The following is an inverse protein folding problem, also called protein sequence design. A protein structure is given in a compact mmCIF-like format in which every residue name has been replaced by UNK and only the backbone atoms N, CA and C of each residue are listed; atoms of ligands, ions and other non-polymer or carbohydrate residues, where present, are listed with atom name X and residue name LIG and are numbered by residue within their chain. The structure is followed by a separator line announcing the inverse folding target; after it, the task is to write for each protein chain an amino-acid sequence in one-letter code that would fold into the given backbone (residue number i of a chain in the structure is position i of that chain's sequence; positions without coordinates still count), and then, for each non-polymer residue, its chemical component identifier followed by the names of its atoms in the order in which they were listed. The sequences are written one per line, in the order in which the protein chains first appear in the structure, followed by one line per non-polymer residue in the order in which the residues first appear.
data_IF_016964548181
#
_entry.id   IF_016964548181
#
_cell.length_a   1.000
_cell.length_b   1.000
_cell.length_c   1.000
_cell.angle_alpha   90.00
_cell.angle_beta   90.00
_cell.angle_gamma   90.00
#
_symmetry.space_group_name_H-M   'P 1'
#
loop_
_entity.id
_entity.type
_entity.pdbx_description
1 polymer ?
#
# COMPACT_ATOMS: atom_id res chain seq x y z
N UNK A 1 -43.96 -94.10 64.56
CA UNK A 1 -42.95 -94.66 64.02
C UNK A 1 -42.35 -93.85 62.23
N UNK A 2 -41.12 -93.74 62.57
CA UNK A 2 -40.26 -93.55 61.35
C UNK A 2 -40.78 -92.71 60.16
N UNK A 3 -39.85 -91.66 60.08
CA UNK A 3 -38.33 -91.58 59.43
C UNK A 3 -38.84 -91.24 58.04
N UNK A 4 -38.33 -90.18 57.53
CA UNK A 4 -36.61 -89.94 56.66
C UNK A 4 -37.25 -90.00 54.95
N UNK A 5 -37.49 -88.96 54.28
CA UNK A 5 -36.34 -88.89 52.86
C UNK A 5 -36.45 -87.61 52.39
N UNK A 6 -36.13 -86.43 52.30
CA UNK A 6 -34.75 -85.51 51.33
C UNK A 6 -35.50 -86.08 49.85
N UNK A 7 -34.88 -84.57 49.09
CA UNK A 7 -34.92 -84.04 47.79
C UNK A 7 -35.76 -84.30 46.96
N UNK A 8 -35.67 -83.67 45.16
CA UNK A 8 -35.16 -82.51 45.11
C UNK A 8 -35.83 -81.96 43.70
N UNK A 9 -35.70 -80.56 42.58
CA UNK A 9 -35.31 -80.14 42.03
C UNK A 9 -36.92 -80.44 40.93
N UNK A 10 -37.41 -79.80 39.58
CA UNK A 10 -37.11 -78.13 39.76
C UNK A 10 -37.96 -77.99 38.43
N UNK A 11 -37.97 -76.82 37.68
CA UNK A 11 -38.76 -75.89 37.03
C UNK A 11 -39.57 -76.20 36.07
N UNK A 12 -40.62 -75.63 35.43
CA UNK A 12 -40.51 -74.86 34.57
C UNK A 12 -41.83 -73.37 34.63
N UNK A 13 -41.63 -72.16 34.40
CA UNK A 13 -42.10 -71.08 33.51
C UNK A 13 -43.91 -70.89 33.71
N UNK A 14 -44.48 -69.66 34.06
CA UNK A 14 -45.02 -68.59 33.27
C UNK A 14 -44.87 -67.80 33.71
N UNK A 15 -44.57 -67.25 32.26
CA UNK A 15 -44.27 -64.81 32.51
C UNK A 15 -46.21 -64.59 31.95
N UNK A 16 -46.21 -63.89 32.80
CA UNK A 16 -47.57 -63.25 32.33
C UNK A 16 -47.16 -61.50 33.60
N UNK A 17 -47.21 -60.29 32.77
CA UNK A 17 -46.88 -59.07 32.96
C UNK A 17 -47.77 -58.49 33.79
N UNK A 18 -47.45 -57.40 35.22
CA UNK A 18 -47.59 -56.42 35.66
C UNK A 18 -46.80 -55.79 36.34
N UNK A 19 -46.42 -55.20 35.52
CA UNK A 19 -44.97 -54.01 36.56
C UNK A 19 -45.34 -52.74 36.53
N UNK A 20 -45.80 -51.93 37.50
CA UNK A 20 -45.78 -50.22 37.41
C UNK A 20 -44.56 -49.93 37.79
N UNK A 21 -43.68 -49.69 37.07
CA UNK A 21 -42.48 -48.65 37.56
C UNK A 21 -42.66 -47.59 38.18
N UNK A 22 -42.52 -47.32 39.62
CA UNK A 22 -42.96 -46.35 40.74
C UNK A 22 -41.59 -45.04 39.99
N UNK A 23 -41.55 -44.73 38.94
CA UNK A 23 -40.76 -43.08 38.68
C UNK A 23 -40.73 -42.21 39.96
N UNK A 24 -40.01 -42.38 40.74
CA UNK A 24 -39.08 -41.30 41.94
C UNK A 24 -38.57 -40.20 40.81
N UNK A 25 -39.53 -38.59 40.31
CA UNK A 25 -39.03 -37.96 40.14
C UNK A 25 -38.19 -37.50 41.14
N UNK A 26 -37.16 -37.59 41.13
CA UNK A 26 -35.90 -36.59 41.88
C UNK A 26 -36.07 -35.06 40.99
N UNK A 27 -36.33 -34.49 42.00
CA UNK A 27 -36.64 -32.89 41.48
C UNK A 27 -35.32 -32.20 41.24
N UNK A 28 -34.28 -32.34 40.31
CA UNK A 28 -33.17 -31.85 40.76
C UNK A 28 -33.24 -30.23 40.48
N UNK A 29 -33.41 -29.48 41.29
CA UNK A 29 -32.61 -28.13 41.23
C UNK A 29 -31.81 -27.61 40.37
N UNK A 30 -31.44 -26.98 39.41
CA UNK A 30 -30.17 -26.81 38.67
C UNK A 30 -29.47 -25.72 39.37
N UNK A 31 -28.11 -25.98 39.41
CA UNK A 31 -27.61 -25.19 40.27
C UNK A 31 -27.36 -24.18 39.43
N UNK A 32 -27.75 -22.55 40.59
CA UNK A 32 -28.15 -21.63 40.22
C UNK A 32 -27.17 -20.82 38.79
N UNK A 33 -27.78 -20.44 38.41
CA UNK A 33 -26.90 -19.55 37.24
C UNK A 33 -25.74 -18.74 37.83
N UNK A 34 -24.61 -19.19 37.91
CA UNK A 34 -23.57 -18.45 38.22
C UNK A 34 -23.51 -16.86 37.22
N UNK A 35 -23.90 -15.94 37.73
CA UNK A 35 -23.70 -14.94 36.54
C UNK A 35 -22.40 -14.56 36.24
N UNK A 36 -21.24 -15.06 35.48
CA UNK A 36 -20.19 -14.60 35.48
C UNK A 36 -20.32 -13.28 34.81
N UNK A 37 -20.12 -11.95 35.85
CA UNK A 37 -19.97 -11.13 35.48
C UNK A 37 -18.22 -10.71 34.44
N UNK A 38 -18.14 -10.98 33.02
CA UNK A 38 -17.01 -10.79 32.78
C UNK A 38 -16.82 -9.38 32.75
N UNK A 39 -16.49 -8.52 33.29
CA UNK A 39 -15.59 -7.59 33.47
C UNK A 39 -14.87 -7.32 31.98
N UNK A 40 -14.89 -7.65 30.75
CA UNK A 40 -14.09 -7.07 29.91
C UNK A 40 -13.11 -5.73 30.44
N UNK A 41 -12.32 -5.76 30.35
CA UNK A 41 -11.47 -4.51 30.28
C UNK A 41 -11.83 -3.36 29.10
N UNK A 42 -12.44 -2.37 29.44
CA UNK A 42 -12.16 -1.57 28.08
C UNK A 42 -10.95 -1.16 27.70
N UNK A 43 -10.77 -1.83 26.60
CA UNK A 43 -9.68 -1.69 25.45
C UNK A 43 -9.54 0.05 25.45
N UNK A 44 -8.64 0.39 26.21
CA UNK A 44 -8.37 1.60 25.97
C UNK A 44 -7.32 1.47 24.80
N UNK A 45 -7.36 2.49 23.76
CA UNK A 45 -6.63 2.25 22.47
C UNK A 45 -5.49 2.67 22.57
N UNK A 46 -4.52 1.98 22.12
CA UNK A 46 -3.35 2.04 22.33
C UNK A 46 -2.32 3.68 21.62
N UNK A 47 -2.27 4.13 21.89
CA UNK A 47 -1.60 5.29 21.38
C UNK A 47 -0.60 4.85 19.99
N UNK A 48 -0.49 5.79 19.22
CA UNK A 48 0.11 5.34 17.90
C UNK A 48 1.13 6.48 17.28
N UNK A 49 2.11 6.01 17.22
CA UNK A 49 3.43 7.27 16.39
C UNK A 49 3.58 6.65 15.14
N UNK A 50 3.08 7.36 13.84
CA UNK A 50 2.70 7.11 12.83
C UNK A 50 3.97 7.94 11.71
N UNK A 51 4.29 7.69 10.82
CA UNK A 51 5.55 7.46 9.93
C UNK A 51 5.09 7.81 8.44
N UNK A 52 4.79 8.34 8.18
CA UNK A 52 4.62 8.70 6.78
C UNK A 52 6.02 8.55 6.06
N UNK A 53 6.07 7.96 4.88
CA UNK A 53 7.45 7.96 4.48
C UNK A 53 7.32 8.18 3.08
N UNK A 54 7.02 9.45 1.77
CA UNK A 54 6.16 9.56 0.95
C UNK A 54 7.18 10.48 0.04
N UNK A 55 6.77 9.47 -1.24
CA UNK A 55 7.94 9.87 -2.56
C UNK A 55 7.53 11.05 -2.67
N UNK A 56 8.81 11.90 -3.24
CA UNK A 56 8.42 13.34 -3.58
C UNK A 56 9.22 13.39 -5.26
N UNK A 57 8.90 12.49 -5.92
CA UNK A 57 9.58 12.10 -7.40
C UNK A 57 8.73 13.65 -8.28
N UNK A 58 8.94 13.56 -9.49
CA UNK A 58 7.90 14.43 -10.21
C UNK A 58 6.99 13.53 -10.47
N UNK A 59 6.40 12.98 -10.50
CA UNK A 59 4.92 12.16 -10.95
C UNK A 59 4.28 12.36 -9.70
N UNK A 60 4.42 12.17 -8.21
CA UNK A 60 3.39 12.27 -7.15
C UNK A 60 2.80 13.38 -7.14
N UNK A 61 2.73 14.61 -7.76
CA UNK A 61 1.64 15.26 -7.10
C UNK A 61 0.73 15.24 -7.12
N UNK A 62 0.09 14.54 -7.51
CA UNK A 62 -1.64 14.10 -7.93
C UNK A 62 -1.50 13.39 -6.48
N UNK A 63 -1.05 12.02 -6.39
CA UNK A 63 -1.01 11.67 -5.25
C UNK A 63 -0.62 11.64 -3.72
N UNK A 64 -0.12 13.08 -3.51
CA UNK A 64 0.00 13.90 -2.65
C UNK A 64 -1.03 14.88 -2.49
N UNK A 65 -1.33 15.62 -3.55
CA UNK A 65 -2.94 16.39 -2.94
C UNK A 65 -4.31 15.33 -1.98
N UNK A 66 -3.93 14.19 -3.35
CA UNK A 66 -5.23 12.93 -3.14
C UNK A 66 -4.77 12.78 -1.48
N UNK A 67 -3.70 12.58 -1.35
CA UNK A 67 -3.59 12.07 -0.11
C UNK A 67 -3.99 12.65 1.02
N UNK A 68 -3.51 14.35 0.74
CA UNK A 68 -3.89 15.35 1.87
C UNK A 68 -5.72 15.45 1.53
N UNK A 69 -5.89 15.76 0.55
CA UNK A 69 -7.46 15.86 1.01
C UNK A 69 -8.28 14.47 2.06
N UNK A 70 -7.87 13.28 1.73
CA UNK A 70 -8.40 12.54 2.30
C UNK A 70 -7.80 12.42 3.81
N UNK A 71 -6.81 13.14 4.52
CA UNK A 71 -6.52 12.72 5.44
C UNK A 71 -7.82 12.98 6.52
N UNK A 72 -8.77 13.93 6.56
CA UNK A 72 -9.62 13.98 7.24
C UNK A 72 -9.99 12.59 8.05
N UNK A 73 -10.69 11.50 6.87
CA UNK A 73 -10.89 10.01 7.51
C UNK A 73 -9.60 9.35 7.78
N UNK A 74 -8.55 9.03 8.15
CA UNK A 74 -7.53 9.13 9.11
C UNK A 74 -7.66 9.73 10.31
N UNK A 75 -8.11 11.20 10.26
CA UNK A 75 -7.76 11.72 11.58
C UNK A 75 -9.17 11.22 12.64
N UNK A 76 -10.72 11.28 11.65
CA UNK A 76 -11.58 11.07 12.30
C UNK A 76 -11.56 9.33 13.02
N UNK A 77 -10.93 8.52 12.20
CA UNK A 77 -10.40 7.15 12.88
C UNK A 77 -9.43 7.30 13.73
N UNK A 78 -8.61 7.64 13.98
CA UNK A 78 -7.21 8.10 14.78
C UNK A 78 -7.74 8.70 16.02
N UNK A 79 -8.67 9.45 16.21
CA UNK A 79 -9.05 10.53 16.97
C UNK A 79 -10.22 10.16 18.04
N UNK A 80 -11.28 9.45 17.52
CA UNK A 80 -12.12 9.04 18.56
C UNK A 80 -12.40 9.57 19.88
N UNK A 81 -12.68 8.89 20.70
CA UNK A 81 -13.01 10.02 22.00
C UNK A 81 -11.83 9.74 23.15
N UNK A 82 -10.94 9.30 22.47
CA UNK A 82 -9.46 9.30 23.38
C UNK A 82 -8.34 9.17 22.33
N UNK A 83 -8.22 9.64 21.37
CA UNK A 83 -6.90 9.26 20.98
C UNK A 83 -5.66 9.77 20.75
N UNK A 84 -4.97 9.01 21.15
CA UNK A 84 -3.69 9.64 21.35
C UNK A 84 -2.53 9.41 20.39
N UNK A 85 -1.76 10.39 19.06
CA UNK A 85 -1.23 10.29 18.49
C UNK A 85 -0.19 11.12 18.27
N UNK A 86 0.59 10.55 17.40
CA UNK A 86 2.05 11.56 17.14
C UNK A 86 2.17 11.32 15.29
N UNK A 87 2.22 12.17 14.74
CA UNK A 87 2.60 12.00 13.02
C UNK A 87 3.95 12.78 12.61
N UNK A 88 4.46 12.05 11.75
CA UNK A 88 5.48 12.54 11.15
C UNK A 88 5.89 12.19 9.55
N UNK A 89 6.47 13.10 9.32
CA UNK A 89 6.60 12.92 7.37
C UNK A 89 8.29 13.10 7.45
N UNK A 90 8.08 12.10 6.46
CA UNK A 90 9.40 12.02 5.59
C UNK A 90 9.60 11.41 4.03
N UNK A 91 10.71 12.15 3.44
CA UNK A 91 10.91 11.68 1.80
C UNK A 91 11.44 10.22 2.03
N UNK A 92 11.35 9.76 0.55
CA UNK A 92 12.07 8.86 -0.12
C UNK A 92 13.37 9.21 -0.52
N UNK A 93 14.23 10.42 -0.33
CA UNK A 93 14.85 11.18 -0.97
C UNK A 93 16.61 10.89 -0.25
N UNK A 94 16.95 9.47 0.25
CA UNK A 94 17.81 9.45 1.74
C UNK A 94 19.01 9.26 1.16
N UNK A 95 19.20 9.29 -0.55
CA UNK A 95 20.56 9.78 -0.38
C UNK A 95 20.88 9.29 -2.15
N UNK A 96 19.84 9.96 -2.85
CA UNK A 96 19.93 10.12 -4.51
C UNK A 96 20.47 10.96 -5.15
N UNK A 97 20.38 11.60 -5.54
CA UNK A 97 21.00 12.84 -6.98
C UNK A 97 19.71 13.06 -6.83
N UNK A 98 19.01 14.06 -6.97
CA UNK A 98 17.56 14.99 -7.08
C UNK A 98 18.03 15.81 -7.57
N UNK A 99 17.12 17.05 -7.66
CA UNK A 99 16.84 18.44 -8.38
C UNK A 99 17.39 19.66 -8.07
N UNK A 100 18.14 19.42 -6.71
CA UNK A 100 18.79 20.14 -5.91
C UNK A 100 20.42 19.65 -6.41
N UNK A 101 20.73 18.51 -7.30
CA UNK A 101 22.20 18.41 -7.39
C UNK A 101 23.27 18.39 -6.24
N UNK A 102 22.95 17.78 -5.03
CA UNK A 102 23.34 17.52 -3.99
C UNK A 102 23.29 16.36 -3.34
N UNK A 103 23.78 15.39 -3.43
CA UNK A 103 23.64 13.91 -3.19
C UNK A 103 23.50 13.97 -1.58
N UNK A 104 22.53 13.46 -1.50
CA UNK A 104 22.62 13.27 0.74
C UNK A 104 21.59 14.59 1.02
N UNK A 105 21.40 15.75 0.22
CA UNK A 105 20.10 16.04 0.84
C UNK A 105 18.73 16.61 0.04
N UNK A 106 18.11 16.20 0.85
CA UNK A 106 16.30 16.10 0.82
C UNK A 106 15.94 17.72 -0.07
N UNK A 107 15.47 17.56 -1.05
CA UNK A 107 15.18 18.58 -2.14
C UNK A 107 13.73 18.40 -1.87
N UNK A 108 13.40 20.22 -1.86
CA UNK A 108 12.00 20.66 -1.72
C UNK A 108 11.27 21.64 -3.18
N UNK A 109 9.89 21.74 -3.33
CA UNK A 109 9.17 22.38 -4.39
C UNK A 109 8.93 21.83 -5.61
N UNK A 110 8.45 22.22 -6.67
CA UNK A 110 7.76 21.72 -8.12
C UNK A 110 8.96 21.71 -9.22
N UNK A 111 8.43 20.87 -9.91
CA UNK A 111 8.98 20.86 -11.35
C UNK A 111 7.57 20.86 -11.81
N UNK A 112 7.08 22.36 -12.74
CA UNK A 112 5.88 22.38 -13.07
C UNK A 112 5.99 21.77 -15.08
N UNK A 113 5.84 20.87 -15.57
CA UNK A 113 5.52 20.68 -16.75
C UNK A 113 4.52 20.97 -17.77
N UNK A 114 4.58 21.88 -18.26
CA UNK A 114 3.90 22.44 -19.35
C UNK A 114 3.57 21.59 -20.50
N UNK A 115 2.72 20.98 -21.19
CA UNK A 115 2.39 20.13 -22.44
C UNK A 115 1.18 21.11 -23.33
N UNK A 116 1.43 21.12 -24.43
CA UNK A 116 0.38 21.51 -25.26
C UNK A 116 -0.79 21.22 -24.86
N UNK A 117 -2.22 21.86 -25.27
CA UNK A 117 -2.95 21.65 -24.45
C UNK A 117 -3.85 20.66 -25.78
N UNK A 118 -3.13 20.67 -27.10
CA UNK A 118 -3.73 19.54 -27.95
C UNK A 118 -2.73 18.41 -28.57
N UNK A 119 -3.79 17.62 -29.00
CA UNK A 119 -2.90 15.97 -29.41
C UNK A 119 -1.83 16.37 -30.37
N UNK A 120 -0.15 16.02 -30.24
CA UNK A 120 0.05 15.16 -29.40
C UNK A 120 0.53 15.68 -27.82
N UNK A 121 0.09 16.44 -27.27
CA UNK A 121 0.18 17.06 -26.00
C UNK A 121 1.48 17.21 -25.79
N UNK A 122 2.37 17.87 -26.60
CA UNK A 122 3.87 17.96 -27.11
C UNK A 122 4.19 18.55 -25.67
N UNK A 123 5.63 18.69 -25.01
CA UNK A 123 5.83 18.86 -23.91
C UNK A 123 6.58 20.19 -24.53
N UNK A 124 6.19 20.99 -23.57
CA UNK A 124 6.31 22.52 -24.26
C UNK A 124 7.41 23.42 -22.97
N UNK A 125 7.23 23.27 -22.00
CA UNK A 125 8.42 23.90 -21.24
C UNK A 125 8.46 23.11 -19.85
N UNK A 126 9.38 23.13 -19.02
CA UNK A 126 9.59 22.89 -17.51
C UNK A 126 10.13 23.56 -16.80
N UNK A 127 9.12 23.91 -15.56
CA UNK A 127 9.74 25.31 -14.80
C UNK A 127 9.91 24.26 -13.66
N UNK A 128 11.04 24.45 -13.27
CA UNK A 128 12.15 23.73 -11.93
C UNK A 128 12.57 24.50 -10.97
N UNK A 129 11.43 24.24 -9.95
CA UNK A 129 11.29 25.35 -8.89
C UNK A 129 11.78 24.63 -7.40
N UNK A 130 13.02 24.08 -7.77
CA UNK A 130 13.62 23.12 -6.36
C UNK A 130 14.50 23.73 -5.40
N UNK A 131 14.63 23.70 -4.45
CA UNK A 131 15.48 24.11 -3.40
C UNK A 131 15.64 23.36 -2.07
N UNK A 132 16.77 22.77 -1.64
CA UNK A 132 16.95 22.05 -0.71
C UNK A 132 16.16 22.44 0.71
N UNK A 133 16.16 21.65 1.51
CA UNK A 133 15.64 21.12 2.60
C UNK A 133 16.55 21.71 3.56
N UNK A 134 16.16 23.17 4.37
CA UNK A 134 16.53 23.84 5.40
C UNK A 134 16.40 23.16 7.06
N UNK A 135 17.63 22.96 7.52
CA UNK A 135 18.75 22.88 7.73
C UNK A 135 19.65 21.71 6.58
N UNK A 136 20.92 22.17 5.61
CA UNK A 136 21.49 21.61 4.67
C UNK A 136 21.99 19.97 4.96
N UNK A 137 21.46 19.73 6.29
CA UNK A 137 22.69 18.65 6.73
C UNK A 137 21.63 17.29 6.73
N UNK A 138 20.49 16.93 6.61
CA UNK A 138 19.90 16.04 7.15
C UNK A 138 18.73 15.19 6.03
N UNK A 139 19.06 14.44 5.76
CA UNK A 139 18.68 13.37 4.88
C UNK A 139 18.28 12.97 6.24
N UNK A 140 16.96 12.30 6.27
CA UNK A 140 15.97 11.55 6.70
C UNK A 140 15.36 12.44 8.35
N UNK A 141 15.71 13.79 8.39
CA UNK A 141 14.53 14.21 9.20
C UNK A 141 13.06 14.20 9.14
N UNK A 142 12.22 14.56 10.47
CA UNK A 142 11.11 14.86 9.87
C UNK A 142 10.39 16.51 9.10
N UNK A 143 10.02 16.26 8.48
CA UNK A 143 9.39 17.66 7.37
C UNK A 143 8.92 18.22 8.35
N UNK A 144 9.08 20.03 8.63
CA UNK A 144 8.05 21.03 9.49
C UNK A 144 7.41 21.83 8.98
N UNK A 145 6.46 21.48 9.55
CA UNK A 145 4.94 22.75 9.41
C UNK A 145 5.62 24.19 9.31
N UNK A 146 4.60 25.13 8.99
CA UNK A 146 4.96 26.57 8.76
C UNK A 146 5.50 26.86 10.17
N UNK A 147 5.06 26.41 11.18
CA UNK A 147 5.10 26.81 12.62
C UNK A 147 6.40 26.03 13.22
N UNK A 148 7.30 25.45 12.46
CA UNK A 148 8.20 24.81 12.68
C UNK A 148 8.39 23.55 13.49
N UNK A 149 7.01 22.91 13.38
CA UNK A 149 6.62 21.69 13.82
C UNK A 149 6.75 20.47 13.51
N UNK A 150 7.72 19.58 13.53
CA UNK A 150 8.09 18.35 13.03
C UNK A 150 7.41 16.97 13.25
N UNK A 151 6.81 16.80 14.94
CA UNK A 151 6.22 16.01 15.23
C UNK A 151 4.66 16.69 15.40
N UNK A 152 3.42 16.16 14.80
CA UNK A 152 2.53 16.79 14.80
C UNK A 152 1.66 15.89 15.87
N UNK A 153 1.53 15.90 16.82
CA UNK A 153 0.64 15.52 17.88
C UNK A 153 -0.70 16.18 18.53
N UNK A 154 -1.57 15.61 19.36
CA UNK A 154 -2.86 15.61 20.03
C UNK A 154 -2.65 16.04 21.23
N UNK A 155 -1.24 16.83 21.69
CA UNK A 155 -1.22 17.27 22.95
C UNK A 155 -0.99 18.53 22.71
N UNK A 156 -0.39 19.03 21.72
CA UNK A 156 -0.61 20.07 21.06
C UNK A 156 -1.60 21.11 20.20
N UNK A 157 -1.88 20.43 19.72
CA UNK A 157 -2.93 20.38 18.21
C UNK A 157 -4.21 19.54 18.63
N UNK A 158 -5.11 20.74 17.82
CA UNK A 158 -6.49 19.76 18.30
C UNK A 158 -6.76 19.10 16.83
N UNK A 159 -7.87 17.86 16.82
CA UNK A 159 -7.81 16.99 15.44
C UNK A 159 -7.49 17.62 14.29
N UNK A 160 -8.81 19.02 14.20
CA UNK A 160 -8.68 20.12 12.81
C UNK A 160 -7.34 20.70 12.54
N UNK A 161 -6.43 21.09 13.19
CA UNK A 161 -5.29 21.66 13.32
C UNK A 161 -3.82 20.53 12.98
N UNK A 162 -4.44 19.44 13.34
CA UNK A 162 -3.82 18.39 13.18
C UNK A 162 -3.86 17.84 11.66
N UNK A 163 -5.06 17.93 11.23
CA UNK A 163 -5.24 18.25 9.80
C UNK A 163 -4.67 19.47 8.51
N UNK A 164 -5.04 20.37 8.99
CA UNK A 164 -4.22 21.55 8.30
C UNK A 164 -3.13 21.49 8.64
N UNK A 165 -2.16 21.06 9.56
CA UNK A 165 -0.50 21.01 9.63
C UNK A 165 0.13 19.33 8.78
N UNK A 166 -0.99 18.66 8.86
CA UNK A 166 -0.83 17.20 7.90
C UNK A 166 -0.92 17.73 6.44
N UNK A 167 -1.26 18.26 5.97
CA UNK A 167 -1.53 19.03 4.82
C UNK A 167 -0.78 20.28 4.15
N UNK A 168 -0.12 20.54 4.88
CA UNK A 168 0.78 21.08 4.56
C UNK A 168 2.20 20.23 4.36
N UNK A 169 2.48 19.63 5.51
CA UNK A 169 3.81 19.26 5.09
C UNK A 169 3.62 17.51 4.15
N UNK A 170 2.45 17.00 4.20
CA UNK A 170 2.42 15.94 3.30
C UNK A 170 2.86 16.34 1.64
N UNK A 171 2.75 17.60 1.22
CA UNK A 171 2.91 18.41 0.15
C UNK A 171 4.26 18.52 -0.01
N UNK A 172 5.37 17.55 -0.21
CA UNK A 172 6.29 17.93 -0.26
C UNK A 172 7.09 18.22 -1.57
N UNK A 173 6.11 18.61 -1.98
CA UNK A 173 7.00 18.96 -3.77
C UNK A 173 7.31 17.43 -4.60
N UNK A 174 7.80 18.05 -5.94
CA UNK A 174 8.19 16.70 -7.05
C UNK A 174 9.69 17.11 -7.27
N UNK A 175 10.37 17.49 -6.62
CA UNK A 175 11.49 17.97 -7.07
C UNK A 175 12.83 16.82 -6.11
N UNK A 176 12.17 15.64 -5.54
CA UNK A 176 12.98 14.31 -4.69
C UNK A 176 13.90 14.24 -6.13
N UNK A 177 14.27 12.79 -5.71
CA UNK A 177 14.89 11.89 -6.25
C UNK A 177 14.16 11.08 -7.44
N UNK A 178 14.50 10.84 -8.52
CA UNK A 178 13.70 9.40 -9.04
C UNK A 178 14.64 8.26 -8.62
N UNK A 179 14.77 7.65 -7.50
CA UNK A 179 15.52 6.60 -6.82
C UNK A 179 14.54 6.62 -5.33
N UNK A 180 13.64 5.78 -5.51
CA UNK A 180 12.95 5.67 -3.85
C UNK A 180 13.59 4.99 -2.94
N UNK A 181 13.85 5.92 -2.18
CA UNK A 181 15.08 4.92 -1.13
C UNK A 181 14.10 4.92 0.37
N UNK A 182 12.75 4.54 0.09
CA UNK A 182 11.71 5.01 1.13
C UNK A 182 12.08 3.95 2.36
N UNK A 183 12.38 2.93 2.32
CA UNK A 183 13.19 2.09 3.86
C UNK A 183 14.75 2.25 4.20
N UNK A 184 15.36 2.81 3.21
CA UNK A 184 16.47 3.67 3.61
C UNK A 184 16.17 4.74 4.64
N UNK A 185 15.53 5.77 4.05
CA UNK A 185 14.85 7.35 4.69
C UNK A 185 14.27 6.66 6.12
N UNK A 186 13.67 5.83 6.29
CA UNK A 186 12.61 5.53 7.23
C UNK A 186 13.96 4.79 8.19
N UNK A 187 14.73 3.91 8.04
CA UNK A 187 15.94 3.53 9.05
C UNK A 187 17.04 4.27 9.63
N UNK A 188 16.85 5.45 8.74
CA UNK A 188 17.71 6.08 8.85
C UNK A 188 16.87 7.32 10.05
N UNK A 189 15.99 7.30 9.72
CA UNK A 189 14.71 8.57 10.67
C UNK A 189 14.61 7.99 11.75
N UNK A 190 14.63 6.55 12.24
CA UNK A 190 14.22 5.93 12.93
C UNK A 190 15.56 5.74 13.95
N UNK A 191 16.83 5.58 13.54
CA UNK A 191 18.38 5.16 13.93
C UNK A 191 18.50 6.83 14.54
N UNK A 192 17.94 8.18 14.33
CA UNK A 192 17.96 9.21 14.78
C UNK A 192 17.06 9.71 15.13
N UNK A 193 16.79 9.32 16.66
CA UNK A 193 15.61 10.14 17.15
C UNK A 193 16.44 11.09 17.90
N UNK A 194 17.20 12.04 17.87
CA UNK A 194 17.46 13.35 18.62
C UNK A 194 17.54 14.00 17.89
N UNK A 195 17.80 15.60 18.08
CA UNK A 195 17.40 16.88 17.11
C UNK A 195 16.44 16.93 16.25
N UNK A 196 16.23 16.91 14.88
CA UNK A 196 14.94 17.17 14.41
C UNK A 196 14.15 16.48 13.88
N UNK A 197 14.48 14.94 14.61
CA UNK A 197 13.19 13.68 14.91
C UNK A 197 13.01 13.60 16.73
N UNK A 198 13.40 14.25 17.51
CA UNK A 198 13.27 14.34 18.38
C UNK A 198 11.58 14.48 18.91
N UNK A 199 11.39 13.61 19.91
CA UNK A 199 9.99 13.44 20.48
C UNK A 199 8.93 13.08 19.41
N UNK A 200 9.00 11.98 18.37
CA UNK A 200 8.12 11.09 18.33
C UNK A 200 8.23 9.82 18.76
N UNK A 201 9.11 8.98 18.65
CA UNK A 201 8.45 7.62 19.03
C UNK A 201 8.22 7.63 20.99
N UNK A 202 7.54 6.31 21.20
CA UNK A 202 6.92 6.38 22.37
C UNK A 202 7.00 4.94 22.33
N UNK A 203 7.35 4.29 23.98
CA UNK A 203 7.61 3.19 24.11
C UNK A 203 6.22 2.42 24.53
N UNK A 204 4.86 2.88 24.92
CA UNK A 204 3.77 2.81 25.06
C UNK A 204 2.77 2.34 23.39
N UNK A 205 3.16 3.34 22.70
CA UNK A 205 2.60 3.18 20.97
C UNK A 205 3.11 2.62 20.13
N UNK A 206 2.01 2.08 19.31
CA UNK A 206 2.18 1.02 18.03
C UNK A 206 3.39 1.98 17.27
N UNK A 207 4.03 1.88 16.75
CA UNK A 207 4.67 2.38 15.17
C UNK A 207 3.77 1.97 14.36
N UNK A 208 3.20 2.84 13.36
CA UNK A 208 2.63 2.82 12.39
C UNK A 208 3.45 3.32 11.09
N UNK A 209 3.71 2.72 10.07
CA UNK A 209 4.85 2.95 9.17
C UNK A 209 3.94 3.02 7.78
N UNK A 210 4.03 4.01 6.98
CA UNK A 210 3.25 4.03 5.73
C UNK A 210 3.73 4.79 4.37
N UNK A 211 4.26 3.61 3.65
CA UNK A 211 4.81 4.27 2.66
C UNK A 211 4.20 4.69 1.30
N UNK A 212 4.27 5.79 0.43
CA UNK A 212 3.14 6.08 -0.44
C UNK A 212 4.06 6.11 -1.65
N UNK A 213 4.54 5.51 -2.78
CA UNK A 213 5.07 6.13 -3.94
C UNK A 213 4.43 5.60 -5.02
N UNK A 214 4.74 6.17 -6.29
CA UNK A 214 4.63 5.32 -7.50
C UNK A 214 5.26 5.29 -8.28
N UNK A 215 6.59 4.60 -7.48
CA UNK A 215 7.62 4.22 -7.93
C UNK A 215 8.07 2.85 -7.07
N UNK A 216 8.73 1.86 -7.80
CA UNK A 216 9.65 0.85 -7.19
C UNK A 216 10.47 1.23 -6.09
N UNK A 217 10.39 0.59 -4.93
CA UNK A 217 11.87 0.60 -4.40
C UNK A 217 13.00 0.77 -4.67
N UNK A 218 14.18 1.71 -4.29
CA UNK A 218 15.69 1.32 -4.65
C UNK A 218 16.72 1.11 -3.57
N UNK A 219 15.88 0.48 -2.67
CA UNK A 219 16.62 0.52 -1.39
C UNK A 219 17.65 -0.66 -1.45
N UNK A 220 17.40 -1.57 -1.89
CA UNK A 220 17.82 -3.30 -1.86
C UNK A 220 18.42 -3.02 -3.55
N UNK A 221 20.22 -3.91 -3.47
CA UNK A 221 20.36 -3.67 -4.74
C UNK A 221 19.77 -4.44 -5.57
N UNK A 222 19.87 -3.99 -6.59
CA UNK A 222 19.09 -4.55 -8.30
C UNK A 222 19.59 -6.20 -8.73
N UNK A 223 20.65 -6.50 -8.50
CA UNK A 223 21.27 -7.78 -8.34
C UNK A 223 20.55 -8.62 -7.55
N UNK A 224 20.14 -8.17 -6.50
CA UNK A 224 19.38 -8.60 -5.16
C UNK A 224 17.97 -9.26 -5.59
N UNK A 225 17.19 -8.35 -6.32
CA UNK A 225 16.25 -8.12 -6.77
C UNK A 225 15.80 -9.38 -7.65
N UNK A 226 17.10 -9.84 -8.64
CA UNK A 226 16.87 -9.88 -9.74
C UNK A 226 15.85 -11.55 -9.88
N UNK A 227 16.02 -12.07 -9.09
CA UNK A 227 15.11 -13.20 -8.93
C UNK A 227 14.00 -13.23 -7.79
N UNK A 228 13.62 -11.95 -7.49
CA UNK A 228 12.95 -11.47 -6.43
C UNK A 228 13.67 -11.66 -5.19
N UNK A 229 13.30 -10.46 -4.14
CA UNK A 229 13.34 -10.17 -3.15
C UNK A 229 13.19 -10.97 -1.83
N UNK A 230 14.03 -11.46 -1.23
CA UNK A 230 14.37 -12.59 -0.07
C UNK A 230 14.08 -11.53 1.16
N UNK A 231 13.69 -12.47 1.93
CA UNK A 231 13.90 -11.89 3.13
C UNK A 231 15.00 -11.52 3.96
N UNK A 232 16.07 -11.98 3.72
CA UNK A 232 17.70 -11.72 4.22
C UNK A 232 17.98 -10.37 3.78
N UNK A 233 17.38 -9.19 2.36
CA UNK A 233 17.59 -8.36 1.85
C UNK A 233 16.63 -7.02 2.74
N UNK A 234 15.51 -7.63 3.27
CA UNK A 234 14.55 -7.06 4.03
C UNK A 234 14.90 -7.05 5.32
N UNK A 235 16.01 -7.83 6.25
CA UNK A 235 16.55 -8.04 7.72
C UNK A 235 16.87 -6.76 8.15
N UNK A 236 17.88 -6.05 7.55
CA UNK A 236 18.25 -4.43 8.23
C UNK A 236 16.94 -3.55 8.44
N UNK A 237 15.80 -3.87 7.42
CA UNK A 237 14.79 -2.65 7.53
C UNK A 237 13.96 -3.25 8.80
N UNK A 238 13.70 -4.60 8.86
CA UNK A 238 12.92 -5.30 9.78
C UNK A 238 13.06 -4.79 11.22
N UNK A 239 14.99 -5.31 11.08
CA UNK A 239 15.69 -4.98 12.72
C UNK A 239 15.25 -3.88 13.33
N UNK A 240 15.63 -2.65 11.90
CA UNK A 240 14.90 -1.13 12.55
C UNK A 240 14.01 -1.17 13.26
N UNK A 241 13.11 -1.12 12.67
CA UNK A 241 11.56 -1.20 13.44
C UNK A 241 11.30 -2.08 14.64
N UNK A 242 12.11 -3.14 14.69
CA UNK A 242 12.13 -4.22 15.93
C UNK A 242 12.70 -3.37 17.11
N UNK A 243 13.84 -2.97 16.80
CA UNK A 243 14.80 -1.64 17.52
C UNK A 243 14.13 -0.80 17.89
N UNK A 244 13.36 0.17 17.16
CA UNK A 244 12.57 0.94 17.15
C UNK A 244 11.37 0.73 19.00
N UNK A 245 11.14 -0.67 18.38
CA UNK A 245 10.51 -0.87 19.50
C UNK A 245 10.84 -1.82 20.68
N UNK A 246 11.87 -1.71 21.28
CA UNK A 246 12.74 -2.45 21.88
C UNK A 246 12.65 -4.08 21.70
N UNK A 247 12.68 -4.23 20.68
CA UNK A 247 12.45 -5.82 19.85
C UNK A 247 11.30 -6.17 19.74
N UNK A 248 10.17 -5.70 20.15
CA UNK A 248 8.80 -5.63 19.92
C UNK A 248 8.10 -5.29 18.87
N UNK A 249 8.53 -6.69 17.96
CA UNK A 249 7.84 -6.09 16.70
C UNK A 249 6.31 -6.35 16.00
N UNK A 250 5.67 -7.05 17.22
CA UNK A 250 4.39 -6.65 17.39
C UNK A 250 3.25 -5.69 17.80
N UNK A 251 4.65 -4.72 18.19
CA UNK A 251 3.80 -3.24 18.15
C UNK A 251 3.91 -2.33 16.85
N UNK A 252 4.51 -3.25 15.92
CA UNK A 252 4.76 -2.41 14.56
C UNK A 252 4.00 -3.00 13.16
N UNK A 253 3.46 -1.64 12.98
CA UNK A 253 2.28 -2.01 11.53
C UNK A 253 2.70 -1.48 10.73
N UNK A 254 2.61 -1.87 8.85
CA UNK A 254 3.31 -1.25 7.99
C UNK A 254 2.03 -1.65 7.24
N UNK A 255 1.71 -0.36 6.35
CA UNK A 255 1.12 -0.03 5.06
C UNK A 255 1.83 0.46 4.04
N UNK A 256 1.44 -0.20 2.86
CA UNK A 256 2.05 0.93 1.79
C UNK A 256 1.17 0.71 0.51
N UNK A 257 0.73 2.14 0.01
CA UNK A 257 0.18 2.60 -1.02
C UNK A 257 0.99 2.76 -1.96
N UNK A 258 1.22 1.57 -3.15
CA UNK A 258 1.89 1.51 -4.04
C UNK A 258 1.00 1.07 -5.21
N UNK A 259 2.15 1.02 -6.64
CA UNK A 259 1.95 0.42 -7.67
C UNK A 259 1.51 -1.07 -7.28
N UNK A 260 0.03 -1.69 -6.81
CA UNK A 260 -0.01 -2.92 -6.36
C UNK A 260 -1.72 -3.32 -6.69
N UNK A 261 -1.20 -4.60 -7.07
CA UNK A 261 -3.10 -5.66 -7.21
C UNK A 261 -2.81 -6.42 -5.99
N UNK A 262 -4.07 -6.65 -5.58
CA UNK A 262 -4.10 -8.13 -4.54
C UNK A 262 -3.27 -8.37 -3.56
N UNK A 263 -2.40 -7.37 -3.15
CA UNK A 263 -1.42 -7.19 -2.10
C UNK A 263 0.08 -7.81 -2.82
N UNK A 264 -0.19 -7.96 -4.28
CA UNK A 264 0.87 -7.89 -4.94
C UNK A 264 1.62 -6.90 -5.96
N UNK A 265 2.57 -6.61 -5.93
CA UNK A 265 3.70 -5.62 -7.08
C UNK A 265 2.82 -6.12 -8.29
N UNK A 266 2.21 -5.70 -9.47
CA UNK A 266 1.76 -5.72 -10.32
C UNK A 266 2.15 -4.79 -11.40
N UNK A 267 2.77 -5.00 -12.30
CA UNK A 267 2.70 -4.79 -14.05
C UNK A 267 1.11 -4.54 -14.77
N UNK A 268 1.10 -3.58 -15.79
CA UNK A 268 -0.09 -3.52 -16.43
C UNK A 268 0.58 -3.37 -17.52
N UNK A 269 0.73 -4.12 -18.16
CA UNK A 269 1.32 -4.80 -19.34
C UNK A 269 -0.17 -5.03 -20.75
N UNK A 270 -0.44 -4.98 -21.57
CA UNK A 270 -1.41 -5.04 -22.43
C UNK A 270 -0.54 -5.94 -23.91
N UNK A 271 0.57 -6.62 -23.52
CA UNK A 271 1.39 -7.33 -24.71
C UNK A 271 1.80 -8.30 -23.92
N UNK A 272 1.67 -9.51 -23.67
CA UNK A 272 2.48 -11.00 -24.04
C UNK A 272 1.97 -12.27 -24.26
N UNK A 273 1.74 -13.05 -25.16
CA UNK A 273 0.72 -14.15 -25.01
C UNK A 273 1.69 -15.06 -24.27
N UNK A 274 0.78 -16.67 -23.98
CA UNK A 274 0.65 -17.37 -23.03
C UNK A 274 1.37 -18.06 -22.08
N UNK A 275 0.91 -17.45 -21.05
CA UNK A 275 2.15 -18.11 -20.50
C UNK A 275 1.54 -19.87 -19.41
N UNK A 276 2.33 -21.02 -20.06
CA UNK A 276 1.20 -22.10 -19.91
C UNK A 276 0.68 -22.35 -18.73
N UNK A 277 0.53 -21.45 -17.47
CA UNK A 277 0.50 -21.88 -16.15
C UNK A 277 -0.69 -21.19 -15.68
N UNK A 278 -2.38 -21.54 -16.30
CA UNK A 278 -3.35 -21.17 -15.58
C UNK A 278 -3.67 -19.62 -15.05
N UNK A 279 -2.92 -18.57 -15.37
CA UNK A 279 -3.21 -16.89 -14.81
C UNK A 279 -3.61 -16.04 -16.06
N UNK A 280 -4.11 -16.93 -17.27
CA UNK A 280 -4.23 -15.85 -18.43
C UNK A 280 -5.73 -14.91 -18.34
N UNK A 281 -5.96 -13.47 -17.94
CA UNK A 281 -5.22 -12.77 -19.41
C UNK A 281 -4.61 -11.52 -18.11
N UNK A 282 -3.94 -10.79 -18.08
CA UNK A 282 -3.71 -9.13 -17.56
C UNK A 282 -4.69 -8.19 -18.14
N UNK A 283 -5.28 -7.68 -17.77
CA UNK A 283 -5.50 -6.15 -17.84
C UNK A 283 -5.80 -5.18 -16.61
N UNK A 284 -5.34 -4.52 -16.89
CA UNK A 284 -5.41 -2.47 -16.02
C UNK A 284 -6.60 -1.71 -16.89
N UNK A 285 -7.17 -0.58 -15.98
CA UNK A 285 -8.31 -0.19 -16.99
C UNK A 285 -7.82 0.62 -18.43
N UNK A 286 -9.65 0.39 -19.14
CA UNK A 286 -9.77 0.40 -20.53
C UNK A 286 -8.76 1.70 -20.88
N UNK A 287 -8.36 1.38 -21.98
CA UNK A 287 -7.45 2.44 -23.40
C UNK A 287 -6.83 1.55 -23.92
N UNK A 288 -6.81 0.21 -24.40
CA UNK A 288 -6.20 -0.18 -25.57
C UNK A 288 -7.16 -0.90 -26.19
N UNK A 289 -7.99 -1.15 -26.56
CA UNK A 289 -9.05 -1.27 -27.22
C UNK A 289 -9.56 -1.01 -28.44
N UNK A 290 -8.69 0.15 -29.75
CA UNK A 290 -8.80 1.07 -30.20
C UNK A 290 -8.11 1.05 -31.39
N UNK A 291 -7.38 -0.10 -32.25
CA UNK A 291 -6.27 -0.05 -33.47
C UNK A 291 -7.49 -0.78 -34.07
N UNK A 292 -7.39 -0.15 -35.52
CA UNK A 292 -8.44 -0.62 -36.75
C UNK A 292 -7.30 -1.55 -37.38
N UNK A 293 -7.88 -2.52 -38.03
CA UNK A 293 -7.56 -3.84 -38.52
C UNK A 293 -7.03 -3.60 -40.62
N UNK A 294 -6.93 -2.60 -41.02
CA UNK A 294 -6.13 -2.56 -42.37
C UNK A 294 -5.32 -1.22 -42.52
N UNK A 295 -4.19 -1.03 -43.30
CA UNK A 295 -3.18 -0.15 -43.57
C UNK A 295 -2.77 1.38 -44.48
N UNK A 296 -3.41 0.37 -45.54
CA UNK A 296 -3.18 0.51 -47.05
C UNK A 296 -1.79 0.33 -47.73
N UNK A 297 -1.33 1.12 -48.83
CA UNK A 297 -0.46 0.45 -49.82
C UNK A 297 1.00 0.74 -49.87
N UNK A 298 1.29 1.78 -49.18
CA UNK A 298 2.89 2.06 -48.46
C UNK A 298 3.94 2.90 -49.80
N UNK A 299 3.45 3.11 -51.15
CA UNK A 299 4.09 3.65 -52.13
C UNK A 299 5.03 4.83 -51.59
N UNK A 300 5.84 5.28 -52.24
CA UNK A 300 6.05 6.72 -52.15
C UNK A 300 5.65 7.91 -52.83
N UNK A 301 4.97 9.19 -52.20
CA UNK A 301 4.25 10.33 -52.89
C UNK A 301 4.65 11.34 -52.69
N UNK A 302 4.74 11.84 -53.77
CA UNK A 302 5.03 13.66 -53.65
C UNK A 302 4.34 14.58 -53.40
N UNK A 303 3.83 15.95 -53.80
CA UNK A 303 2.84 16.86 -53.43
C UNK A 303 1.68 16.61 -54.03
N UNK A 304 1.47 16.14 -55.41
CA UNK A 304 -0.10 15.82 -55.74
C UNK A 304 0.07 14.29 -55.25
N UNK A 305 -0.98 14.20 -54.71
CA UNK A 305 -1.46 12.70 -54.32
C UNK A 305 -1.51 11.64 -55.48
N UNK A 306 -0.61 10.95 -55.41
CA UNK A 306 -0.47 9.69 -56.37
C UNK A 306 -0.59 8.27 -55.72
N UNK A 307 -1.51 8.24 -54.97
CA UNK A 307 -1.86 6.58 -54.04
C UNK A 307 -2.89 6.22 -54.74
N UNK A 308 -3.22 4.95 -54.14
CA UNK A 308 -4.17 4.80 -54.69
C UNK A 308 -5.74 4.95 -54.26
N UNK A 309 -6.68 4.58 -54.93
CA UNK A 309 -7.91 5.33 -54.51
C UNK A 309 -8.37 4.52 -53.04
N UNK A 310 -8.54 5.34 -52.43
CA UNK A 310 -8.71 4.77 -50.66
C UNK A 310 -7.57 5.52 -50.01
N UNK A 311 -6.15 5.69 -50.35
CA UNK A 311 -5.07 6.01 -49.16
C UNK A 311 -4.85 7.05 -49.80
N UNK A 312 -3.67 7.98 -48.62
CA UNK A 312 -3.58 9.60 -48.56
C UNK A 312 -2.52 9.31 -48.41
N UNK A 313 -1.42 10.19 -48.58
CA UNK A 313 0.41 10.24 -48.64
C UNK A 313 0.27 11.41 -47.01
N UNK A 314 0.72 11.08 -46.27
CA UNK A 314 1.22 11.07 -44.94
C UNK A 314 2.09 12.58 -45.35
N UNK A 315 1.78 13.61 -44.36
CA UNK A 315 2.52 14.69 -44.18
C UNK A 315 4.17 14.73 -43.54
N UNK A 316 4.80 15.86 -44.40
CA UNK A 316 6.70 15.72 -43.38
C UNK A 316 6.40 15.93 -42.09
N UNK A 317 6.99 15.10 -41.05
CA UNK A 317 7.52 15.91 -39.85
C UNK A 317 8.34 16.66 -39.83
N UNK A 318 9.19 16.64 -40.41
CA UNK A 318 10.82 17.36 -40.32
C UNK A 318 11.22 17.54 -41.17
N UNK A 319 12.25 18.68 -42.09
CA UNK A 319 13.52 18.40 -43.37
C UNK A 319 13.66 17.62 -44.27
N UNK A 320 14.04 16.45 -43.41
CA UNK A 320 14.43 15.23 -44.53
C UNK A 320 13.46 13.77 -44.69
N UNK A 321 12.07 14.04 -44.28
CA UNK A 321 11.82 13.04 -44.12
C UNK A 321 10.77 12.66 -45.86
N UNK A 322 10.75 11.25 -45.67
CA UNK A 322 10.32 10.73 -47.51
C UNK A 322 8.67 9.99 -47.11
N UNK A 323 7.67 10.69 -47.43
CA UNK A 323 6.42 10.68 -47.80
C UNK A 323 5.79 9.43 -48.30
N UNK A 324 4.60 8.76 -47.94
CA UNK A 324 3.96 7.36 -48.13
C UNK A 324 2.66 7.55 -48.29
N UNK A 325 2.08 6.56 -48.90
CA UNK A 325 1.08 6.43 -49.09
C UNK A 325 0.27 5.65 -48.01
N UNK A 326 -0.93 6.03 -47.15
CA UNK A 326 -1.91 4.82 -46.09
C UNK A 326 -3.38 4.83 -46.05
N UNK A 327 -4.06 3.99 -45.82
CA UNK A 327 -5.60 3.77 -46.12
C UNK A 327 -5.71 4.94 -45.31
N UNK A 328 -7.37 5.49 -45.56
CA UNK A 328 -7.90 6.31 -44.84
C UNK A 328 -7.97 6.30 -43.58
N UNK A 329 -8.23 5.07 -42.91
CA UNK A 329 -8.60 4.68 -41.44
C UNK A 329 -7.31 4.33 -40.71
N UNK A 330 -6.38 4.16 -41.77
CA UNK A 330 -4.51 4.48 -40.62
C UNK A 330 -4.30 5.54 -40.89
N UNK A 331 -4.68 7.11 -41.75
CA UNK A 331 -4.16 8.25 -41.65
C UNK A 331 -4.82 8.26 -40.41
N UNK A 332 -6.08 8.06 -40.18
CA UNK A 332 -6.69 8.38 -38.61
C UNK A 332 -6.51 8.23 -37.54
N UNK A 333 -5.80 6.90 -37.39
CA UNK A 333 -5.32 6.30 -36.60
C UNK A 333 -3.18 6.35 -36.28
N UNK A 334 -2.62 6.99 -37.80
CA UNK A 334 -1.36 7.15 -37.49
C UNK A 334 -0.57 8.32 -36.89
N UNK A 335 -1.99 9.46 -37.69
CA UNK A 335 -1.80 10.67 -36.60
C UNK A 335 -1.71 10.59 -35.13
N UNK A 336 -2.56 9.47 -34.82
CA UNK A 336 -2.60 9.39 -33.32
C UNK A 336 -1.56 8.25 -33.15
N UNK A 337 -0.79 7.43 -33.49
CA UNK A 337 0.81 6.58 -33.71
C UNK A 337 1.94 6.70 -34.02
N UNK A 338 2.15 7.52 -34.90
CA UNK A 338 3.40 7.39 -35.75
C UNK A 338 4.72 8.44 -35.70
N UNK A 339 4.02 9.47 -34.99
CA UNK A 339 5.61 10.51 -34.43
C UNK A 339 6.08 9.95 -33.40
N UNK A 340 5.96 9.20 -32.73
CA UNK A 340 6.69 8.78 -31.52
C UNK A 340 7.27 7.52 -31.08
N UNK A 341 8.34 7.15 -31.25
CA UNK A 341 9.50 5.90 -31.28
C UNK A 341 9.75 5.89 -29.38
N UNK A 342 8.72 5.88 -28.46
CA UNK A 342 8.90 6.02 -27.63
C UNK A 342 7.05 6.14 -26.61
N UNK A 343 6.75 5.11 -25.58
CA UNK A 343 5.57 5.32 -24.76
C UNK A 343 4.35 6.22 -25.18
N UNK A 344 3.06 5.52 -25.46
CA UNK A 344 1.75 5.43 -25.72
C UNK A 344 1.10 4.58 -25.89
N UNK A 345 1.21 3.25 -25.28
CA UNK A 345 -0.10 2.80 -24.50
C UNK A 345 -0.41 3.87 -23.35
N UNK A 346 -1.89 3.54 -22.78
CA UNK A 346 -1.81 3.27 -21.53
C UNK A 346 -0.81 2.41 -21.03
N UNK A 347 0.63 2.07 -20.86
CA UNK A 347 1.81 1.21 -20.57
C UNK A 347 1.30 0.75 -19.08
N UNK A 348 0.73 1.46 -18.04
CA UNK A 348 0.39 1.19 -16.94
C UNK A 348 -1.24 1.69 -17.24
N UNK A 349 -1.87 0.77 -16.30
CA UNK A 349 -3.19 1.03 -15.79
C UNK A 349 -3.73 0.62 -14.33
N UNK A 350 -2.36 0.65 -13.67
CA UNK A 350 -3.09 0.73 -11.98
C UNK A 350 -3.67 -0.19 -11.38
N UNK A 351 -4.64 -0.19 -11.38
CA UNK A 351 -5.67 -0.76 -10.51
C UNK A 351 -7.25 -1.50 -11.55
N UNK A 352 -7.30 -3.36 -10.74
CA UNK A 352 -8.78 -3.46 -11.57
C UNK A 352 -10.03 -2.59 -11.43
N UNK A 353 -10.50 -2.36 -12.38
CA UNK A 353 -11.72 -1.27 -12.17
C UNK A 353 -11.57 -0.43 -12.29
N UNK A 354 -10.37 0.53 -12.14
CA UNK A 354 -9.94 2.20 -12.74
C UNK A 354 -11.07 2.82 -13.95
N UNK A 355 -11.80 3.81 -14.00
CA UNK A 355 -12.00 4.37 -15.34
C UNK A 355 -10.50 5.23 -16.14
N UNK A 356 -9.71 5.18 -15.21
CA UNK A 356 -8.48 5.99 -16.11
C UNK A 356 -7.25 5.12 -15.63
N UNK A 357 -6.24 5.49 -16.74
CA UNK A 357 -4.33 5.33 -16.16
C UNK A 357 -3.90 5.90 -15.59
N UNK A 358 -3.48 5.61 -14.35
CA UNK A 358 -2.59 6.46 -13.51
C UNK A 358 -1.28 5.67 -13.93
N UNK A 359 -0.30 6.19 -13.46
CA UNK A 359 1.17 6.00 -14.28
C UNK A 359 1.45 5.12 -12.51
N UNK A 360 1.99 4.14 -12.08
CA UNK A 360 2.41 4.01 -11.30
C UNK A 360 2.80 2.86 -11.22
N UNK A 361 4.73 2.45 -11.20
CA UNK A 361 5.50 1.08 -10.76
C UNK A 361 5.30 0.93 -10.12
N UNK A 362 5.57 -0.85 -10.13
CA UNK A 362 5.17 -1.78 -9.30
C UNK A 362 6.21 -1.72 -7.87
N UNK A 363 5.40 -1.33 -6.65
CA UNK A 363 6.10 -1.08 -5.13
C UNK A 363 6.60 -2.33 -4.69
N UNK A 364 7.68 -3.51 -5.13
CA UNK A 364 8.04 -4.50 -5.36
C UNK A 364 8.76 -4.44 -3.47
N UNK A 365 9.53 -3.80 -3.46
CA UNK A 365 10.04 -3.60 -1.95
C UNK A 365 9.19 -3.36 -1.08
N UNK A 366 8.81 -2.53 -1.14
CA UNK A 366 7.37 -2.10 -0.14
C UNK A 366 6.26 -3.16 0.09
N UNK A 367 6.17 -4.13 -0.77
CA UNK A 367 5.11 -5.04 -0.66
C UNK A 367 5.19 -6.11 -0.17
N UNK A 368 7.08 -6.45 -0.44
CA UNK A 368 7.65 -7.69 -0.03
C UNK A 368 7.71 -7.40 1.66
N UNK A 369 8.08 -6.00 1.99
CA UNK A 369 9.02 -5.74 3.11
C UNK A 369 7.32 -5.57 3.88
N UNK A 370 6.06 -4.97 3.28
CA UNK A 370 4.87 -5.23 4.69
C UNK A 370 4.47 -6.17 4.83
N UNK A 371 4.91 -6.90 3.93
CA UNK A 371 3.92 -8.57 4.14
C UNK A 371 5.41 -9.19 5.34
N UNK A 372 6.40 -9.14 5.25
CA UNK A 372 7.28 -9.89 6.04
C UNK A 372 6.99 -9.39 7.54
N UNK A 373 6.72 -7.66 7.86
CA UNK A 373 6.77 -7.16 8.79
C UNK A 373 5.28 -7.67 9.37
N UNK A 374 4.47 -7.81 8.44
CA UNK A 374 2.89 -8.45 8.93
C UNK A 374 2.95 -9.72 9.50
N UNK A 375 3.78 -10.45 8.86
CA UNK A 375 3.85 -12.07 9.26
C UNK A 375 4.99 -12.01 10.37
N UNK A 376 5.38 -11.43 10.63
CA UNK A 376 6.55 -11.23 11.96
C UNK A 376 5.47 -10.50 13.09
N UNK A 377 4.69 -9.71 13.31
CA UNK A 377 4.06 -8.95 13.74
C UNK A 377 3.02 -9.95 14.42
N UNK A 378 2.62 -11.00 13.61
CA UNK A 378 1.29 -11.89 13.64
C UNK A 378 2.08 -13.30 14.19
N UNK A 379 3.31 -12.88 14.69
CA UNK A 379 4.17 -14.36 15.32
C UNK A 379 4.41 -15.43 14.17
N UNK A 380 4.14 -15.06 13.24
CA UNK A 380 4.68 -15.92 12.11
C UNK A 380 6.32 -15.68 11.62
N UNK A 381 6.77 -16.74 10.30
CA UNK A 381 7.67 -17.02 9.91
C UNK A 381 8.13 -16.35 8.73
N UNK A 382 7.28 -16.30 8.24
CA UNK A 382 7.11 -16.02 6.23
C UNK A 382 6.85 -14.52 6.03
N UNK A 383 5.83 -14.80 4.82
CA UNK A 383 5.39 -13.36 4.63
C UNK A 383 3.60 -13.82 4.52
N UNK A 384 2.96 -12.72 4.93
CA UNK A 384 1.32 -12.78 4.40
C UNK A 384 0.99 -11.56 3.43
N UNK A 385 -0.36 -12.09 2.78
CA UNK A 385 -1.14 -11.50 2.18
C UNK A 385 -2.04 -9.98 2.92
N UNK A 386 -1.16 -8.41 2.63
CA UNK A 386 -1.57 -7.68 3.39
C UNK A 386 -2.78 -6.50 2.95
N UNK A 387 -3.62 -7.34 2.11
CA UNK A 387 -4.83 -6.97 1.52
C UNK A 387 -6.06 -7.17 2.09
N UNK A 388 -6.21 -8.51 3.49
CA UNK A 388 -7.40 -9.09 3.46
C UNK A 388 -8.13 -7.55 4.42
N UNK A 389 -9.09 -7.71 4.89
CA UNK A 389 -9.89 -6.36 5.86
C UNK A 389 -9.50 -7.54 7.34
N UNK A 390 -9.48 -8.44 7.33
CA UNK A 390 -9.19 -9.08 8.78
C UNK A 390 -7.37 -8.79 9.49
N UNK A 391 -6.29 -7.72 8.31
CA UNK A 391 -5.03 -7.63 8.92
C UNK A 391 -5.32 -6.32 9.36
N UNK A 392 -4.97 -6.09 10.70
CA UNK A 392 -4.45 -4.40 11.45
C UNK A 392 -3.28 -4.83 11.47
N UNK A 393 -1.94 -5.54 11.49
CA UNK A 393 -0.75 -5.65 11.39
C UNK A 393 0.36 -4.89 9.79
N UNK A 394 -0.21 -5.26 8.68
CA UNK A 394 -0.60 -5.08 7.64
C UNK A 394 -1.15 -4.54 6.49
N UNK A 395 -1.07 -3.29 5.68
CA UNK A 395 -1.53 -2.99 4.97
C UNK A 395 -1.05 -2.96 3.52
N UNK A 396 -1.54 -3.49 2.39
CA UNK A 396 -1.04 -3.36 0.87
C UNK A 396 -2.11 -2.68 0.07
N UNK A 397 -2.42 -1.62 -0.30
CA UNK A 397 -3.17 -1.45 -1.38
C UNK A 397 -2.57 -0.17 -2.50
N UNK A 398 -3.42 -0.08 -3.69
CA UNK A 398 -3.33 0.55 -4.57
C UNK A 398 -3.16 2.14 -4.48
N UNK A 399 -1.80 3.02 -4.96
CA UNK A 399 -1.53 4.47 -4.81
C UNK A 399 -2.72 4.60 -5.98
N UNK A 400 -3.64 4.29 -6.97
CA UNK A 400 -3.92 4.67 -7.91
C UNK A 400 -5.53 4.42 -7.98
N UNK A 401 -6.25 4.56 -6.51
CA UNK A 401 -7.19 4.54 -6.04
C UNK A 401 -7.86 5.61 -5.84
N UNK A 402 -9.38 5.82 -6.16
CA UNK A 402 -9.84 6.68 -6.17
C UNK A 402 -10.27 7.19 -4.48
N UNK A 403 -10.15 6.25 -3.46
CA UNK A 403 -10.87 5.82 -2.13
C UNK A 403 -9.53 5.46 -1.25
N UNK A 404 -8.94 7.13 -1.00
CA UNK A 404 -7.50 6.83 -0.13
C UNK A 404 -8.67 6.81 1.26
N UNK A 405 -9.85 7.63 1.17
CA UNK A 405 -10.04 7.97 3.00
C UNK A 405 -10.53 6.65 3.34
N UNK A 406 -10.74 5.44 2.29
CA UNK A 406 -11.44 4.19 3.43
C UNK A 406 -9.64 3.27 3.26
N UNK A 407 -8.90 3.35 2.83
CA UNK A 407 -7.23 3.11 3.19
C UNK A 407 -6.65 3.82 4.04
N UNK A 408 -7.02 4.76 4.55
CA UNK A 408 -6.04 5.98 5.51
C UNK A 408 -7.27 5.45 6.70
N UNK A 409 -8.88 5.18 6.42
CA UNK A 409 -9.52 4.80 7.77
C UNK A 409 -8.93 2.95 8.13
N UNK A 410 -8.50 2.44 7.29
CA UNK A 410 -8.21 1.10 7.89
C UNK A 410 -7.00 1.24 8.58
N UNK A 411 -5.78 1.93 7.86
CA UNK A 411 -4.61 2.26 8.33
C UNK A 411 -4.70 2.76 9.97
N UNK A 412 -5.69 3.77 10.38
CA UNK A 412 -6.03 4.01 11.80
C UNK A 412 -6.43 2.93 12.15
N UNK A 413 -7.42 2.55 12.20
CA UNK A 413 -8.32 1.24 12.58
C UNK A 413 -7.49 0.36 13.40
N UNK A 414 -5.96 0.32 12.47
CA UNK A 414 -5.39 -0.46 12.86
C UNK A 414 -3.92 -0.32 13.36
N UNK A 415 -3.60 0.73 13.53
CA UNK A 415 -2.87 1.77 14.42
C UNK A 415 -2.98 2.07 15.92
N UNK A 416 -4.69 1.40 16.13
CA UNK A 416 -4.93 2.04 17.47
C UNK A 416 -5.32 0.11 18.69
N UNK A 417 -5.32 -0.78 17.29
CA UNK A 417 -5.41 -2.29 17.68
C UNK A 417 -4.61 -2.65 19.09
N UNK A 418 -4.15 -2.55 20.02
CA UNK A 418 -3.56 -3.30 20.91
C UNK A 418 -2.55 -4.82 21.00
N UNK A 419 -1.77 -5.18 20.82
CA UNK A 419 -0.70 -5.88 20.22
C UNK A 419 -1.26 -7.67 21.65
N UNK A 420 -2.63 -7.47 21.53
CA UNK A 420 -3.41 -8.84 22.14
C UNK A 420 -3.58 -9.69 21.77
N UNK A 421 -2.52 -10.84 21.69
CA UNK A 421 -3.05 -12.50 20.95
C UNK A 421 -3.32 -12.76 21.73
N UNK A 422 -4.49 -13.40 21.53
CA UNK A 422 -5.23 -14.44 22.29
C UNK A 422 -4.22 -15.33 23.34
N UNK A 423 -4.09 -15.45 24.24
CA UNK A 423 -3.21 -16.36 24.93
C UNK A 423 -2.47 -16.24 25.58
N UNK A 424 -1.21 -14.84 25.11
CA UNK A 424 -0.33 -15.05 25.72
C UNK A 424 0.01 -14.27 26.61
N UNK A 425 0.86 -14.54 27.82
CA UNK A 425 0.99 -13.55 29.32
C UNK A 425 2.17 -13.01 28.78
N UNK A 426 2.90 -11.75 29.26
CA UNK A 426 4.63 -11.59 29.32
C UNK A 426 5.00 -12.37 30.07
N UNK A 427 6.26 -12.98 29.85
CA UNK A 427 7.25 -13.51 31.04
C UNK A 427 7.32 -12.29 32.10
N UNK A 428 7.41 -12.99 33.00
CA UNK A 428 7.38 -12.48 34.83
C UNK A 428 8.79 -11.48 34.90
#
# INVERSE_FOLDING_TARGET
MLSRHRRLTVLLSLVGLVGCEDYLFDQVCPAGITEVVRTEPELRPTPADVLFVIDNSGSMREEQENLAQNFQAFINELSGDEGDYRIAVITTDATGTNQCGVAGRECRGNTNSTFATEFPFEFLTQQVMCEPYVPAASVSCFIPDSEGLRVISTTDLTPAEVVDSFQEIVNLGTCGAGRERGLDTMRLALGQLTGCNQGFLRDEANLVVVFVSDERGDSIDPDDKADGIDDEDLQAYVDALAEAKAGDIRRVRVAAIVGAVDGQASFCRTNQTPATDDRETAACGSLCQMIPEQLGSERSCGDSDDCDPGEFCTADAEPNDRRRCVDAVWRQFLSQIEQDNNTFACANCTYYGAPDCCIADPGDEYVAFANRVGALAAGGTGRVACRSEDRDLCLVDSICQERFDQTLARIARGARRGSHVPGWEPPA
#
